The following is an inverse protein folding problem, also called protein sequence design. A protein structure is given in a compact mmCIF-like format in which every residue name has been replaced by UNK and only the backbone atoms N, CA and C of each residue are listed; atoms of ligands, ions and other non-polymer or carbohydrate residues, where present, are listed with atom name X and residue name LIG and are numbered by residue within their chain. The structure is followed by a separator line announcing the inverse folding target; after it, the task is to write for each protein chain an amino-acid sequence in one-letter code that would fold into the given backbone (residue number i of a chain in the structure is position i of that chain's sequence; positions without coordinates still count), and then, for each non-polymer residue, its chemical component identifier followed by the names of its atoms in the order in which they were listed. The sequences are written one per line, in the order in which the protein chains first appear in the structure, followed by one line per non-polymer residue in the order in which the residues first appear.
data_IF_858352694518
#
_entry.id   IF_858352694518
#
_cell.length_a   1.000
_cell.length_b   1.000
_cell.length_c   1.000
_cell.angle_alpha   90.00
_cell.angle_beta   90.00
_cell.angle_gamma   90.00
#
_symmetry.space_group_name_H-M   'P 1'
#
loop_
_entity.id
_entity.type
_entity.pdbx_description
1 polymer ?
#
# COMPACT_ATOMS: atom_id res chain seq x y z
N UNK A 1 6.43 4.24 18.61
CA UNK A 1 7.45 3.72 19.63
C UNK A 1 8.36 2.88 18.11
N UNK A 2 7.60 2.40 17.49
CA UNK A 2 8.76 2.00 15.97
C UNK A 2 9.90 2.91 15.29
N UNK A 3 9.23 4.16 15.46
CA UNK A 3 10.18 5.23 15.47
C UNK A 3 11.59 5.03 15.69
N UNK A 4 11.44 5.01 17.05
CA UNK A 4 12.85 5.38 18.05
C UNK A 4 13.55 3.95 18.09
N UNK A 5 12.91 2.43 17.49
CA UNK A 5 13.88 1.14 16.96
C UNK A 5 14.53 1.45 15.88
N UNK A 6 14.56 2.06 14.81
CA UNK A 6 14.51 1.86 13.65
C UNK A 6 15.88 3.24 13.74
N UNK A 7 15.88 4.17 14.25
CA UNK A 7 16.59 5.08 14.50
C UNK A 7 17.96 4.32 15.12
N UNK A 8 17.41 3.70 16.15
CA UNK A 8 18.48 2.90 16.67
C UNK A 8 19.23 1.71 16.09
N UNK A 9 18.62 1.20 15.06
CA UNK A 9 19.37 -0.01 14.18
C UNK A 9 20.37 1.40 13.19
N UNK A 10 19.96 2.35 12.76
CA UNK A 10 21.22 3.35 12.31
C UNK A 10 21.97 3.72 12.60
N UNK A 11 21.93 3.98 14.57
CA UNK A 11 22.85 4.51 15.51
C UNK A 11 23.96 3.50 15.52
N UNK A 12 23.70 1.87 15.12
CA UNK A 12 23.96 0.71 15.63
C UNK A 12 25.25 0.05 14.71
N UNK A 13 24.73 0.72 13.65
CA UNK A 13 25.37 0.54 12.09
C UNK A 13 26.75 1.85 11.76
N UNK A 14 25.88 2.57 12.37
CA UNK A 14 26.89 3.97 12.60
C UNK A 14 28.24 3.40 13.67
N UNK A 15 27.98 2.88 14.61
CA UNK A 15 28.97 2.85 15.79
C UNK A 15 30.13 1.31 15.43
N UNK A 16 29.53 0.75 14.51
CA UNK A 16 29.99 -0.61 14.19
C UNK A 16 31.25 -0.04 12.89
N UNK A 17 30.72 0.65 12.08
CA UNK A 17 31.92 1.01 11.43
C UNK A 17 32.85 2.19 12.05
N UNK A 18 32.23 3.09 12.79
CA UNK A 18 33.45 3.82 13.52
C UNK A 18 34.13 2.84 14.54
N UNK A 19 34.19 1.26 15.08
CA UNK A 19 34.97 0.48 15.41
C UNK A 19 36.06 0.03 14.69
N UNK A 20 35.32 -0.04 13.49
CA UNK A 20 36.36 -0.85 12.53
C UNK A 20 37.53 0.59 11.84
N UNK A 21 37.04 1.90 12.04
CA UNK A 21 38.09 3.09 11.40
C UNK A 21 39.26 3.20 13.05
N UNK A 22 38.81 2.72 14.46
CA UNK A 22 39.08 2.75 15.22
C UNK A 22 40.53 1.65 15.43
N UNK A 23 40.40 0.41 15.10
CA UNK A 23 41.21 -0.56 14.49
C UNK A 23 41.89 -0.05 13.51
N UNK A 24 41.68 0.21 12.59
CA UNK A 24 42.17 0.31 11.14
C UNK A 24 43.58 1.66 11.93
N UNK A 25 43.06 2.55 12.50
CA UNK A 25 43.65 3.42 12.86
C UNK A 25 45.34 2.88 13.68
N UNK A 26 44.56 2.10 14.81
CA UNK A 26 45.77 1.35 15.87
C UNK A 26 46.41 0.94 15.20
N UNK A 27 46.12 0.14 14.47
CA UNK A 27 46.88 -0.67 13.38
C UNK A 27 47.93 -0.14 12.82
N UNK A 28 47.95 1.43 11.75
CA UNK A 28 48.58 2.05 11.65
C UNK A 28 49.70 2.94 12.12
N UNK A 29 48.97 2.97 13.51
CA UNK A 29 50.16 3.83 14.43
C UNK A 29 51.28 2.64 15.11
N UNK A 30 50.33 1.46 15.03
CA UNK A 30 51.61 -0.18 15.14
C UNK A 30 52.33 -0.16 13.70
N UNK A 31 51.96 -0.12 12.59
CA UNK A 31 52.86 -0.49 11.57
C UNK A 31 53.72 0.29 11.85
N UNK A 32 53.52 1.62 11.70
CA UNK A 32 54.62 3.19 11.48
C UNK A 32 55.63 3.56 12.55
N UNK A 33 55.63 2.96 13.34
CA UNK A 33 56.10 2.47 14.76
C UNK A 33 56.03 4.17 15.46
N UNK A 34 55.31 4.87 15.06
CA UNK A 34 55.00 6.24 15.70
C UNK A 34 54.09 6.42 16.47
N UNK A 35 54.37 6.92 17.64
CA UNK A 35 53.65 6.99 18.65
C UNK A 35 53.06 8.48 18.95
N UNK A 36 52.39 8.89 17.06
CA UNK A 36 51.88 10.04 17.23
C UNK A 36 50.88 10.81 18.06
N UNK A 37 50.40 10.10 18.83
CA UNK A 37 48.68 10.29 19.67
C UNK A 37 49.14 9.59 20.72
N UNK A 38 49.66 10.04 21.80
CA UNK A 38 49.17 9.50 23.25
C UNK A 38 47.96 9.46 23.95
N UNK A 39 47.68 8.95 24.52
CA UNK A 39 46.40 7.73 24.79
C UNK A 39 44.96 9.12 24.88
N UNK A 40 45.60 10.23 25.23
CA UNK A 40 44.42 11.21 25.55
C UNK A 40 43.72 11.46 23.88
N UNK A 41 44.82 11.78 22.71
CA UNK A 41 44.57 11.61 21.60
C UNK A 41 43.99 10.79 21.35
N UNK A 42 43.98 9.72 20.94
CA UNK A 42 43.33 8.52 20.88
C UNK A 42 42.17 8.46 21.41
N UNK A 43 41.62 8.44 23.15
CA UNK A 43 40.65 8.47 23.19
C UNK A 43 39.62 9.82 22.36
N UNK A 44 40.03 10.86 23.11
CA UNK A 44 39.14 11.77 21.67
C UNK A 44 38.89 11.93 20.76
N UNK A 45 39.92 11.50 19.86
CA UNK A 45 39.59 10.97 18.14
C UNK A 45 38.25 9.97 18.38
N UNK A 46 38.29 8.87 19.19
CA UNK A 46 37.47 7.79 19.14
C UNK A 46 36.83 8.25 19.63
N UNK A 47 36.31 8.71 20.50
CA UNK A 47 34.91 9.57 21.10
C UNK A 47 34.19 10.66 20.12
N UNK A 48 34.77 11.14 19.63
CA UNK A 48 34.20 11.57 19.03
C UNK A 48 33.75 11.04 17.26
N UNK A 49 34.47 10.07 16.82
CA UNK A 49 34.00 9.28 15.88
C UNK A 49 33.09 8.69 15.96
N UNK A 50 33.17 8.13 17.44
CA UNK A 50 31.22 7.74 17.75
C UNK A 50 30.16 8.03 17.97
N UNK A 51 30.75 9.91 18.27
CA UNK A 51 29.54 10.40 18.43
C UNK A 51 28.95 10.96 17.05
N UNK A 52 29.89 10.98 15.94
CA UNK A 52 29.57 11.71 14.86
C UNK A 52 28.91 10.78 13.98
N UNK A 53 29.69 9.44 13.90
CA UNK A 53 28.81 8.44 13.44
C UNK A 53 27.32 8.11 14.08
N UNK A 54 27.46 7.90 15.48
CA UNK A 54 25.48 7.63 15.96
C UNK A 54 25.06 8.91 15.24
N UNK A 55 25.66 10.49 15.48
CA UNK A 55 24.43 11.44 15.02
C UNK A 55 23.98 11.33 13.22
N UNK A 56 25.12 10.66 12.87
CA UNK A 56 24.96 10.53 11.18
C UNK A 56 24.22 9.84 11.07
N UNK A 57 24.24 8.52 11.43
CA UNK A 57 23.54 7.15 11.34
C UNK A 57 21.75 7.23 12.17
N UNK A 58 21.51 8.13 13.29
CA UNK A 58 20.26 8.77 13.83
C UNK A 58 19.49 9.61 12.25
N UNK A 59 20.44 10.45 11.97
CA UNK A 59 20.35 11.46 11.05
C UNK A 59 19.70 11.30 9.76
N UNK A 60 20.38 10.22 9.35
CA UNK A 60 20.05 9.43 7.93
C UNK A 60 18.89 8.23 7.99
N UNK A 61 18.57 7.73 8.88
CA UNK A 61 17.86 7.06 9.60
C UNK A 61 16.28 7.77 9.72
N UNK A 62 16.50 8.52 10.18
CA UNK A 62 15.19 9.63 10.17
C UNK A 62 14.77 10.08 8.55
N UNK A 63 15.85 10.93 7.85
CA UNK A 63 15.69 11.09 6.69
C UNK A 63 15.00 9.84 5.44
N UNK A 64 15.98 8.45 5.86
CA UNK A 64 14.92 7.61 4.97
C UNK A 64 13.78 6.92 5.49
N UNK A 65 12.94 6.99 7.16
CA UNK A 65 11.92 6.97 7.02
C UNK A 65 11.32 8.37 6.57
N UNK A 66 11.37 9.44 6.59
CA UNK A 66 10.63 10.37 5.93
C UNK A 66 10.80 10.37 4.85
N UNK A 67 11.60 10.13 3.97
CA UNK A 67 11.46 9.58 2.32
C UNK A 67 10.24 8.36 2.11
N UNK A 68 10.60 7.11 2.58
CA UNK A 68 9.44 6.26 2.89
C UNK A 68 8.52 6.67 3.55
N UNK A 69 7.77 7.43 4.49
CA UNK A 69 6.77 8.15 4.36
C UNK A 69 6.01 9.14 3.64
N UNK A 70 7.08 9.53 2.68
CA UNK A 70 6.64 10.56 0.95
C UNK A 70 6.56 9.65 0.31
N UNK A 71 7.17 8.11 0.26
CA UNK A 71 6.75 7.77 -1.28
C UNK A 71 5.67 7.36 -1.13
N UNK A 72 5.04 7.57 -2.25
CA UNK A 72 3.54 7.71 -2.60
C UNK A 72 3.14 6.38 -3.24
N UNK A 73 4.37 5.29 -3.74
CA UNK A 73 3.94 4.11 -4.58
C UNK A 73 4.31 2.91 -3.36
N UNK A 74 3.65 2.16 -3.86
CA UNK A 74 3.82 0.58 -2.91
C UNK A 74 5.17 0.22 -3.87
N UNK A 75 6.26 -0.34 -2.97
CA UNK A 75 7.16 -0.79 -3.77
C UNK A 75 7.10 -2.64 -4.35
N UNK A 76 6.10 -3.00 -3.56
CA UNK A 76 5.98 -4.72 -4.54
C UNK A 76 5.41 -4.33 -5.78
N UNK A 77 4.33 -3.76 -5.52
CA UNK A 77 3.49 -3.75 -6.73
C UNK A 77 3.39 -2.17 -7.76
N UNK A 78 4.27 -1.53 -7.66
CA UNK A 78 4.08 -0.35 -8.15
C UNK A 78 3.52 0.55 -8.56
N UNK A 79 1.76 0.52 -8.51
CA UNK A 79 1.20 1.02 -8.26
C UNK A 79 0.57 2.08 -6.77
N UNK A 80 -0.09 3.29 -7.25
CA UNK A 80 0.01 3.74 -5.75
C UNK A 80 -0.09 3.54 -4.56
N UNK A 81 0.30 4.31 -3.11
CA UNK A 81 -0.23 4.00 -1.58
C UNK A 81 -1.11 4.70 -1.36
N UNK A 82 -1.87 4.48 0.13
CA UNK A 82 -2.49 4.70 0.38
C UNK A 82 -2.60 6.39 0.81
N UNK A 83 -0.94 6.87 1.10
CA UNK A 83 -0.60 8.39 1.39
C UNK A 83 -1.05 9.16 -0.27
N UNK A 84 -1.04 8.49 -1.45
CA UNK A 84 -1.47 9.22 -2.45
C UNK A 84 -3.27 9.26 -2.70
N UNK A 85 -3.48 8.05 -2.16
CA UNK A 85 -5.18 7.86 -2.62
C UNK A 85 -5.47 9.17 -1.82
N UNK A 86 -5.66 9.69 -0.50
CA UNK A 86 -7.03 10.69 0.48
C UNK A 86 -6.41 12.00 -0.53
N UNK A 87 -4.94 12.82 -0.58
CA UNK A 87 -5.23 13.68 -1.54
C UNK A 87 -5.57 13.78 -2.63
N UNK A 88 -5.57 12.87 -3.13
CA UNK A 88 -6.42 12.81 -4.54
C UNK A 88 -7.51 12.50 -4.91
N UNK A 89 -8.15 11.51 -3.95
CA UNK A 89 -9.84 11.65 -3.59
C UNK A 89 -10.43 12.77 -2.82
N UNK A 90 -9.89 13.57 -2.01
CA UNK A 90 -10.13 14.67 -1.96
C UNK A 90 -10.25 16.07 -2.64
N UNK A 91 -9.17 15.98 -3.68
CA UNK A 91 -8.98 16.77 -5.03
C UNK A 91 -10.10 16.42 -6.06
N UNK A 92 -10.14 15.66 -6.33
CA UNK A 92 -10.97 14.50 -7.50
C UNK A 92 -12.60 14.91 -6.78
N UNK A 93 -12.96 14.86 -5.63
CA UNK A 93 -14.44 15.48 -5.31
C UNK A 93 -14.32 16.77 -5.24
N UNK A 94 -13.40 17.89 -5.15
CA UNK A 94 -13.36 19.35 -5.16
C UNK A 94 -14.10 19.25 -6.51
N UNK A 95 -13.24 19.18 -7.31
CA UNK A 95 -12.97 19.26 -9.17
C UNK A 95 -14.74 18.75 -9.50
N UNK A 96 -14.86 17.39 -9.10
CA UNK A 96 -16.36 17.20 -9.00
C UNK A 96 -17.25 18.27 -8.24
N UNK A 97 -17.89 18.90 -7.39
CA UNK A 97 -18.15 19.65 -7.14
C UNK A 97 -18.47 20.78 -8.13
N UNK A 98 -17.11 21.07 -8.52
CA UNK A 98 -17.48 22.56 -9.19
C UNK A 98 -17.42 22.38 -10.40
N UNK A 99 -17.49 20.85 -11.24
CA UNK A 99 -17.60 20.51 -12.76
C UNK A 99 -18.81 19.63 -13.52
N UNK A 100 -19.56 19.65 -11.56
CA UNK A 100 -20.58 18.21 -12.16
C UNK A 100 -20.76 17.13 -12.68
N UNK A 101 -19.09 16.34 -12.56
CA UNK A 101 -19.06 15.12 -12.75
C UNK A 101 -19.23 14.16 -11.77
N UNK A 102 -19.58 12.61 -12.00
CA UNK A 102 -19.55 11.45 -10.85
C UNK A 102 -17.92 11.30 -10.69
N UNK A 103 -17.45 10.85 -9.40
CA UNK A 103 -16.27 10.18 -9.45
C UNK A 103 -16.63 8.91 -8.36
N UNK A 104 -16.42 7.63 -9.17
CA UNK A 104 -16.59 6.14 -8.33
C UNK A 104 -15.47 5.78 -6.86
N UNK A 105 -15.59 5.34 -6.35
CA UNK A 105 -14.66 4.86 -5.33
C UNK A 105 -14.64 3.53 -4.94
N UNK A 106 -14.16 2.31 -5.33
CA UNK A 106 -14.23 0.93 -5.50
C UNK A 106 -13.20 0.40 -4.40
N UNK A 107 -13.96 -0.22 -3.71
CA UNK A 107 -12.79 -1.25 -2.26
C UNK A 107 -12.78 -2.43 -2.62
N UNK A 108 -11.67 -3.08 -2.82
CA UNK A 108 -11.34 -4.35 -3.84
C UNK A 108 -10.67 -5.42 -2.29
N UNK A 109 -10.78 -6.56 -2.41
CA UNK A 109 -10.15 -7.70 -1.42
C UNK A 109 -9.95 -8.70 -1.64
N UNK A 110 -8.62 -9.14 -2.21
CA UNK A 110 -8.65 -10.90 -2.40
C UNK A 110 -9.06 -11.83 -1.43
N UNK A 111 -9.90 -12.14 -1.81
CA UNK A 111 -10.40 -13.23 -1.23
C UNK A 111 -9.43 -14.50 -0.97
N UNK A 112 -9.36 -14.91 0.45
CA UNK A 112 -8.09 -16.07 0.57
C UNK A 112 -7.37 -16.03 0.59
N UNK A 113 -6.30 -15.12 0.71
CA UNK A 113 -5.16 -14.60 0.23
C UNK A 113 -4.06 -14.75 1.07
N UNK A 114 -4.39 -14.72 2.06
CA UNK A 114 -3.60 -15.68 3.59
C UNK A 114 -3.44 -17.51 3.12
N UNK A 115 -4.41 -17.92 2.46
CA UNK A 115 -4.38 -19.34 2.25
C UNK A 115 -3.19 -19.25 1.36
N UNK A 116 -3.25 -18.86 0.43
CA UNK A 116 -2.40 -18.77 -0.61
C UNK A 116 -0.73 -18.80 0.18
N UNK A 117 -0.34 -17.61 0.87
CA UNK A 117 0.31 -17.42 1.75
C UNK A 117 1.07 -18.49 2.46
N UNK A 118 0.32 -19.09 3.08
CA UNK A 118 0.38 -20.18 3.87
C UNK A 118 0.68 -21.31 3.47
N UNK A 119 -0.12 -21.59 2.30
CA UNK A 119 0.18 -23.09 1.35
C UNK A 119 1.42 -22.70 0.58
N UNK A 120 1.55 -22.00 -0.27
CA UNK A 120 2.62 -21.58 -1.33
C UNK A 120 3.86 -20.64 -1.06
N UNK A 121 3.74 -20.05 0.08
CA UNK A 121 4.68 -18.85 0.77
C UNK A 121 4.54 -17.70 0.52
N UNK A 122 4.88 -16.79 1.16
CA UNK A 122 5.04 -15.40 0.47
C UNK A 122 5.57 -15.23 -1.07
N UNK A 123 6.38 -15.64 -1.36
CA UNK A 123 6.88 -15.09 -2.90
C UNK A 123 5.39 -15.25 -3.72
N UNK A 124 5.01 -16.47 -3.50
CA UNK A 124 3.74 -16.73 -4.44
C UNK A 124 2.49 -15.60 -4.36
N UNK A 125 2.44 -15.17 -2.79
CA UNK A 125 1.41 -13.85 -2.68
C UNK A 125 1.95 -12.60 -3.16
N UNK A 126 2.96 -12.77 -3.16
CA UNK A 126 3.99 -11.53 -3.62
C UNK A 126 3.56 -11.28 -5.24
N UNK A 127 3.62 -12.15 -6.07
CA UNK A 127 3.47 -12.28 -7.38
C UNK A 127 1.67 -12.37 -7.54
N UNK A 128 1.07 -12.61 -6.93
CA UNK A 128 -0.57 -12.33 -7.31
C UNK A 128 -1.18 -10.99 -7.01
N UNK A 129 -0.20 -10.46 -5.94
CA UNK A 129 -0.65 -9.26 -5.71
C UNK A 129 0.63 -8.36 -7.21
N UNK A 130 1.23 -8.49 -7.87
CA UNK A 130 1.59 -8.20 -8.82
C UNK A 130 0.77 -8.37 -10.04
N UNK A 131 0.22 -9.25 -10.05
CA UNK A 131 -0.65 -9.87 -11.58
C UNK A 131 -1.86 -9.65 -11.16
N UNK A 132 -2.54 -8.68 -10.00
CA UNK A 132 -3.37 -7.95 -9.68
C UNK A 132 -3.25 -6.63 -10.11
N UNK A 133 -2.27 -6.11 -9.68
CA UNK A 133 -1.92 -4.58 -9.58
C UNK A 133 -1.76 -4.21 -11.29
N UNK A 134 -0.82 -4.79 -11.77
CA UNK A 134 -0.77 -5.18 -13.42
C UNK A 134 -1.96 -5.23 -13.99
N UNK A 135 -2.97 -5.92 -13.97
CA UNK A 135 -4.03 -6.39 -14.44
C UNK A 135 -5.23 -4.83 -14.05
N UNK A 136 -5.20 -4.23 -12.92
CA UNK A 136 -5.78 -2.89 -12.95
C UNK A 136 -5.16 -2.02 -13.65
N UNK A 137 -3.48 -2.01 -13.66
CA UNK A 137 -2.87 -0.43 -14.45
C UNK A 137 -3.59 -1.13 -15.86
N UNK A 138 -3.78 -1.97 -16.79
CA UNK A 138 -4.06 -1.95 -18.11
C UNK A 138 -5.38 -2.22 -18.68
N UNK A 139 -6.05 -1.78 -17.70
CA UNK A 139 -8.00 -1.89 -17.80
C UNK A 139 -7.90 -0.40 -17.53
N UNK A 140 -7.70 -0.08 -16.41
CA UNK A 140 -7.61 1.49 -16.26
C UNK A 140 -7.01 2.55 -16.99
N UNK A 141 -7.82 3.89 -17.27
CA UNK A 141 -7.10 5.14 -18.01
C UNK A 141 -6.33 5.74 -17.23
N UNK A 142 -5.41 6.17 -17.90
CA UNK A 142 -4.44 7.41 -17.47
C UNK A 142 -5.27 8.00 -16.37
N UNK A 143 -6.11 8.41 -16.08
CA UNK A 143 -7.02 9.44 -15.52
C UNK A 143 -7.68 8.53 -13.86
N UNK A 144 -7.43 7.69 -14.02
CA UNK A 144 -7.79 6.67 -13.06
C UNK A 144 -6.66 6.16 -12.01
N UNK A 145 -6.97 6.09 -10.74
CA UNK A 145 -6.00 5.95 -10.00
C UNK A 145 -6.31 4.69 -9.21
N UNK A 146 -5.29 3.88 -9.23
CA UNK A 146 -5.17 1.96 -8.57
C UNK A 146 -4.45 2.34 -7.58
N UNK A 147 -4.79 1.83 -6.22
CA UNK A 147 -3.59 2.01 -4.59
C UNK A 147 -3.72 0.52 -4.45
N UNK A 148 -2.53 -0.03 -3.75
CA UNK A 148 -2.87 -0.62 -2.98
C UNK A 148 -2.70 0.15 -0.97
N UNK A 149 -4.15 -0.58 -0.48
CA UNK A 149 -4.08 0.24 0.55
C UNK A 149 -3.55 -0.05 1.78
N UNK A 150 -3.80 -1.84 1.79
CA UNK A 150 -3.36 -2.79 2.52
C UNK A 150 -2.94 -3.50 2.22
N UNK A 151 -2.49 -4.90 3.22
CA UNK A 151 -1.61 -6.20 2.46
C UNK A 151 -2.40 -6.80 1.14
N UNK A 152 -3.60 -7.43 1.45
CA UNK A 152 -4.64 -7.92 0.18
C UNK A 152 -5.10 -6.93 -0.68
N UNK A 153 -5.67 -5.56 0.02
CA UNK A 153 -6.56 -4.57 -0.29
C UNK A 153 -6.26 -3.66 -1.57
N UNK A 154 -7.15 -3.26 -2.23
CA UNK A 154 -6.35 -2.08 -3.31
C UNK A 154 -8.10 -1.52 -3.53
N UNK A 155 -7.51 0.02 -3.69
CA UNK A 155 -8.42 0.78 -3.69
C UNK A 155 -8.30 1.45 -5.21
N UNK A 156 -9.83 1.27 -6.00
CA UNK A 156 -9.68 2.09 -7.09
C UNK A 156 -10.26 3.75 -7.11
N UNK A 157 -10.12 5.07 -7.55
CA UNK A 157 -10.58 5.85 -7.84
C UNK A 157 -10.30 5.78 -9.59
N UNK A 158 -11.73 6.48 -9.67
CA UNK A 158 -12.79 6.45 -11.25
C UNK A 158 -12.91 7.72 -11.35
N UNK A 159 -12.17 8.70 -11.94
CA UNK A 159 -12.90 10.09 -12.07
C UNK A 159 -14.09 9.92 -13.08
N UNK A 160 -14.76 11.21 -13.52
CA UNK A 160 -15.81 10.93 -14.64
C UNK A 160 -16.59 10.02 -14.70
N UNK A 161 -16.51 8.62 -13.92
CA UNK A 161 -17.30 7.13 -13.70
C UNK A 161 -17.95 7.12 -12.67
N UNK A 162 -19.57 7.22 -13.31
CA UNK A 162 -20.62 6.71 -12.57
C UNK A 162 -20.76 5.85 -11.46
N UNK A 163 -21.62 4.93 -10.99
CA UNK A 163 -21.67 3.72 -9.85
C UNK A 163 -21.45 2.82 -10.79
N UNK A 164 -23.00 2.86 -11.89
CA UNK A 164 -22.52 2.16 -12.81
C UNK A 164 -22.03 1.45 -13.51
N UNK A 165 -20.89 2.76 -13.98
CA UNK A 165 -19.81 2.65 -15.45
C UNK A 165 -18.64 1.89 -14.60
N UNK A 166 -18.75 1.89 -13.30
CA UNK A 166 -17.80 1.50 -12.20
C UNK A 166 -17.88 0.09 -12.43
N UNK A 167 -19.23 -0.38 -11.81
CA UNK A 167 -19.71 -1.70 -11.97
C UNK A 167 -19.23 -2.15 -13.34
N UNK A 168 -19.60 -1.91 -14.00
CA UNK A 168 -19.19 -2.46 -15.56
C UNK A 168 -17.81 -2.89 -15.49
N UNK A 169 -17.41 -1.87 -15.60
CA UNK A 169 -16.15 -1.43 -15.62
C UNK A 169 -15.05 -2.58 -14.71
N UNK A 170 -15.77 -3.34 -14.19
CA UNK A 170 -15.33 -4.04 -12.97
C UNK A 170 -15.72 -6.14 -13.53
N UNK A 171 -16.82 -5.54 -13.80
CA UNK A 171 -17.09 -6.60 -14.83
C UNK A 171 -16.04 -7.50 -16.04
N UNK A 172 -16.02 -6.28 -16.56
CA UNK A 172 -14.99 -6.88 -17.43
C UNK A 172 -13.60 -6.88 -17.05
N UNK A 173 -12.92 -6.01 -16.15
CA UNK A 173 -12.00 -6.36 -15.49
C UNK A 173 -11.79 -8.02 -15.30
N UNK A 174 -12.84 -8.62 -14.23
CA UNK A 174 -12.87 -9.66 -13.75
C UNK A 174 -12.49 -10.78 -14.95
N UNK A 175 -13.19 -10.33 -16.33
CA UNK A 175 -13.07 -11.59 -17.15
C UNK A 175 -11.80 -11.59 -17.80
N UNK A 176 -11.20 -10.53 -17.43
CA UNK A 176 -9.53 -10.96 -17.95
C UNK A 176 -8.68 -11.93 -17.41
N UNK A 177 -7.75 -12.67 -17.71
CA UNK A 177 -7.24 -14.19 -17.28
C UNK A 177 -6.32 -14.02 -16.04
N UNK A 178 -5.84 -12.42 -16.48
CA UNK A 178 -4.90 -12.89 -14.86
C UNK A 178 -5.98 -11.87 -13.60
N UNK A 179 -7.21 -11.43 -13.40
CA UNK A 179 -7.87 -11.69 -12.26
C UNK A 179 -9.02 -12.29 -12.16
N UNK A 180 -8.98 -13.11 -13.54
CA UNK A 180 -10.26 -14.61 -13.43
C UNK A 180 -10.02 -15.25 -12.73
N UNK A 181 -8.46 -15.69 -11.97
CA UNK A 181 -8.18 -16.90 -11.36
C UNK A 181 -7.49 -16.24 -9.80
N UNK A 182 -8.26 -15.25 -9.64
CA UNK A 182 -8.12 -14.36 -7.99
C UNK A 182 -9.53 -13.99 -7.36
N UNK A 183 -10.02 -14.78 -6.72
CA UNK A 183 -10.78 -14.57 -5.95
C UNK A 183 -11.12 -13.21 -5.29
N UNK A 184 -12.10 -12.32 -5.59
CA UNK A 184 -11.45 -10.98 -4.79
C UNK A 184 -13.17 -10.43 -5.00
N UNK A 185 -13.52 -9.92 -3.61
CA UNK A 185 -14.44 -9.32 -3.08
C UNK A 185 -14.69 -7.26 -3.31
N UNK A 186 -15.47 -6.91 -3.72
CA UNK A 186 -15.76 -5.59 -4.52
C UNK A 186 -16.73 -4.90 -3.64
N UNK A 187 -16.37 -3.24 -3.29
CA UNK A 187 -17.60 -2.53 -3.45
C UNK A 187 -17.71 -1.56 -3.60
N UNK A 188 -18.51 -0.60 -4.24
CA UNK A 188 -18.53 0.35 -4.69
C UNK A 188 -19.48 1.77 -4.32
N UNK A 189 -19.09 2.89 -4.04
CA UNK A 189 -19.53 3.63 -3.96
C UNK A 189 -18.91 4.89 -4.95
N UNK A 190 -20.56 6.02 -4.86
CA UNK A 190 -19.88 7.61 -6.06
C UNK A 190 -20.25 8.65 -5.51
N UNK A 191 -19.46 9.73 -5.83
CA UNK A 191 -20.09 10.85 -5.54
C UNK A 191 -21.16 11.64 -6.69
N UNK A 192 -21.95 11.91 -6.41
CA UNK A 192 -22.94 12.23 -5.32
C UNK A 192 -23.74 11.37 -4.63
N UNK A 193 -24.02 10.42 -5.20
CA UNK A 193 -25.25 9.37 -4.52
C UNK A 193 -24.77 8.67 -3.50
N UNK A 194 -23.62 8.17 -2.87
CA UNK A 194 -23.43 7.30 -1.46
C UNK A 194 -22.74 8.28 -0.57
N UNK A 195 -22.55 9.44 -0.96
CA UNK A 195 -21.58 10.66 -0.05
C UNK A 195 -20.90 12.04 -0.87
N UNK A 196 -20.60 12.77 -0.28
CA UNK A 196 -20.05 13.96 -0.10
C UNK A 196 -18.41 14.35 0.23
N UNK A 197 -18.11 13.16 0.89
CA UNK A 197 -16.77 13.37 1.78
C UNK A 197 -15.75 11.81 1.07
N UNK A 198 -14.59 11.50 1.15
CA UNK A 198 -13.92 10.80 0.92
C UNK A 198 -14.29 9.69 1.89
N UNK A 199 -14.07 10.23 3.11
CA UNK A 199 -14.43 9.00 3.96
C UNK A 199 -16.01 8.34 4.06
N UNK A 200 -16.94 8.84 3.57
CA UNK A 200 -18.43 8.84 2.80
C UNK A 200 -18.33 7.67 2.15
N UNK A 201 -17.54 7.74 1.48
CA UNK A 201 -17.34 7.22 -0.14
C UNK A 201 -16.36 5.76 0.67
N UNK A 202 -15.87 5.76 1.07
CA UNK A 202 -15.15 4.60 1.79
C UNK A 202 -15.83 3.72 2.53
N UNK A 203 -16.48 4.45 3.42
CA UNK A 203 -17.14 3.89 4.35
C UNK A 203 -17.96 2.81 3.71
N UNK A 204 -18.93 3.53 2.50
CA UNK A 204 -19.91 2.82 2.00
C UNK A 204 -19.45 1.93 0.77
N UNK A 205 -18.47 1.92 -0.09
CA UNK A 205 -17.57 0.86 -0.21
C UNK A 205 -16.97 -0.18 0.74
N UNK A 206 -16.42 0.37 1.35
CA UNK A 206 -16.01 -0.97 2.54
C UNK A 206 -17.40 -2.17 2.99
N UNK A 207 -18.87 -1.45 3.25
CA UNK A 207 -19.96 -1.98 3.60
C UNK A 207 -20.18 -2.91 2.66
N UNK A 208 -20.28 -2.02 0.98
CA UNK A 208 -20.64 -3.02 -0.25
C UNK A 208 -19.55 -4.01 -0.05
N UNK A 209 -18.51 -4.08 -0.10
CA UNK A 209 -17.44 -5.44 -0.22
C UNK A 209 -17.87 -5.78 0.85
N UNK A 210 -17.60 -5.28 2.06
CA UNK A 210 -17.86 -6.68 3.67
C UNK A 210 -19.56 -7.60 3.07
N UNK A 211 -20.16 -6.64 2.54
CA UNK A 211 -21.33 -7.54 2.37
C UNK A 211 -20.97 -8.55 1.21
N UNK A 212 -20.46 -8.54 0.00
CA UNK A 212 -20.00 -9.22 -0.66
C UNK A 212 -19.25 -10.03 -0.52
N UNK A 213 -18.51 -10.39 0.43
CA UNK A 213 -17.52 -10.88 0.98
C UNK A 213 -18.42 -12.05 1.96
N UNK A 214 -19.50 -12.01 2.81
CA UNK A 214 -20.60 -12.42 3.25
C UNK A 214 -20.87 -13.26 2.34
N UNK A 215 -21.96 -12.86 1.04
CA UNK A 215 -22.40 -13.68 0.22
C UNK A 215 -21.61 -15.03 -0.07
N UNK A 216 -20.11 -14.70 -1.12
CA UNK A 216 -19.69 -15.42 -1.65
C UNK A 216 -18.69 -16.53 -0.32
N UNK A 217 -18.80 -15.90 0.81
CA UNK A 217 -18.18 -17.13 1.59
C UNK A 217 -19.99 -18.27 2.00
N UNK A 218 -20.75 -18.00 1.86
CA UNK A 218 -22.18 -17.98 1.98
C UNK A 218 -22.13 -19.45 0.19
N UNK A 219 -22.49 -18.74 -0.37
CA UNK A 219 -22.35 -19.27 -2.02
C UNK A 219 -20.93 -21.04 -1.80
N UNK A 220 -20.09 -20.23 -1.51
CA UNK A 220 -18.89 -21.34 -1.77
C UNK A 220 -19.28 -22.53 -0.85
N UNK A 221 -20.14 -22.44 0.44
CA UNK A 221 -20.21 -23.63 1.18
C UNK A 221 -21.45 -24.02 1.03
N UNK A 222 -22.42 -23.54 -0.05
CA UNK A 222 -23.54 -24.38 -0.27
C UNK A 222 -22.99 -25.07 -1.99
N UNK A 223 -21.82 -24.89 -2.26
CA UNK A 223 -22.02 -25.87 -4.10
C UNK A 223 -22.51 -25.83 -4.71
N UNK A 224 -23.62 -24.28 -4.84
CA UNK A 224 -24.69 -24.55 -5.62
C UNK A 224 -24.17 -23.75 -7.14
N UNK A 225 -23.45 -22.82 -7.23
CA UNK A 225 -22.88 -22.26 -8.20
C UNK A 225 -21.53 -21.49 -8.53
N UNK A 226 -20.83 -21.26 -10.14
CA UNK A 226 -19.67 -21.14 -10.27
C UNK A 226 -19.38 -19.95 -9.68
N UNK A 227 -18.27 -19.80 -8.56
CA UNK A 227 -17.97 -18.29 -8.18
C UNK A 227 -17.70 -17.43 -9.34
N UNK A 228 -18.80 -16.55 -9.29
CA UNK A 228 -18.97 -15.34 -10.24
C UNK A 228 -20.13 -14.76 -10.28
N UNK A 229 -21.44 -14.94 -9.88
CA UNK A 229 -22.12 -14.19 -10.53
C UNK A 229 -23.40 -13.76 -9.56
N UNK A 230 -22.85 -14.09 -8.24
CA UNK A 230 -23.46 -13.04 -6.66
C UNK A 230 -22.88 -11.87 -6.58
N UNK A 231 -21.93 -11.53 -7.17
CA UNK A 231 -21.11 -10.45 -6.52
C UNK A 231 -20.96 -9.02 -6.76
N UNK A 232 -21.51 -8.49 -7.73
CA UNK A 232 -21.82 -7.04 -8.54
C UNK A 232 -23.48 -6.81 -7.92
N UNK A 233 -23.97 -7.86 -7.68
CA UNK A 233 -25.48 -7.56 -7.49
C UNK A 233 -25.75 -6.98 -6.21
N UNK A 234 -24.89 -7.41 -5.14
CA UNK A 234 -25.64 -6.24 -4.23
C UNK A 234 -25.27 -5.04 -4.04
N UNK A 235 -25.02 -4.56 -4.94
CA UNK A 235 -24.73 -2.77 -5.33
C UNK A 235 -25.95 -2.53 -6.04
N UNK A 236 -26.19 -3.07 -7.64
CA UNK A 236 -27.49 -3.20 -8.48
C UNK A 236 -28.68 -3.54 -8.29
N UNK A 237 -28.79 -4.69 -7.22
CA UNK A 237 -30.27 -5.33 -6.08
C UNK A 237 -30.80 -4.42 -5.68
N UNK A 238 -30.32 -2.88 -4.98
CA UNK A 238 -30.30 -2.36 -4.23
C UNK A 238 -31.73 -0.61 -4.65
N UNK A 239 -30.67 -0.63 -6.23
CA UNK A 239 -31.24 0.29 -7.01
C UNK A 239 -32.70 0.01 -7.65
N UNK A 240 -32.86 -1.48 -7.88
CA UNK A 240 -33.75 -2.01 -8.52
C UNK A 240 -34.95 -2.09 -7.75
N UNK A 241 -34.88 -2.04 -6.44
CA UNK A 241 -36.11 -2.02 -5.19
C UNK A 241 -36.31 -0.58 -4.59
N UNK A 242 -35.79 0.31 -5.29
CA UNK A 242 -36.17 2.10 -4.89
C UNK A 242 -36.51 2.95 -5.83
N UNK A 243 -36.92 1.94 -7.11
CA UNK A 243 -37.94 2.89 -7.91
C UNK A 243 -39.21 2.56 -8.04
N UNK A 244 -40.40 3.12 -7.37
CA UNK A 244 -41.60 2.90 -7.94
C UNK A 244 -42.07 2.03 -9.05
#
# INVERSE_FOLDING_TARGET
MRLKLNGLTGALTGALLALGFVVLWAAADYITGDLYHGPGRFLLFSGCMIVINALWGFGLGTLYQRAKRLSVTDPLTQVYNRNFLIPEAEKQLALAERQGYAVSLVVVDLDDFKSVNDTRGHLAGDEVLRQVADCFRRNLRRTDTVCRYGGDEFVLLLPYTTKTEACQLLLRIRQETACRQVPMSLGVAAYPEDGSTVDALFRRADEAMYTAKGCGRAEARDGSLPLGEGFVAAGLIRQRQLLP
#
